data_IF_334362813392
#
_entry.id   IF_334362813392
#
_cell.length_a   1.000
_cell.length_b   1.000
_cell.length_c   1.000
_cell.angle_alpha   90.00
_cell.angle_beta   90.00
_cell.angle_gamma   90.00
#
_symmetry.space_group_name_H-M   'P 1'
#
loop_
_entity.id
_entity.type
_entity.pdbx_description
1 polymer ?
#
# COMPACT_ATOMS: atom_id res chain seq x y z
N UNK A 1 3.72 8.65 9.85
CA UNK A 1 1.97 8.55 10.84
C UNK A 1 1.85 6.92 10.13
N UNK A 2 1.42 6.17 9.08
CA UNK A 2 1.02 5.10 9.37
C UNK A 2 1.73 4.28 10.43
N UNK A 3 3.05 3.91 10.12
CA UNK A 3 3.90 2.68 10.74
C UNK A 3 3.96 3.25 12.05
N UNK A 4 3.78 4.37 12.35
CA UNK A 4 3.93 5.25 13.91
C UNK A 4 1.99 4.78 14.85
N UNK A 5 1.51 4.68 13.84
CA UNK A 5 -0.25 5.12 14.45
C UNK A 5 -0.85 5.74 14.71
N UNK A 6 0.33 7.25 13.95
CA UNK A 6 -0.70 8.33 14.11
C UNK A 6 -2.01 9.12 13.22
N UNK A 7 -3.02 8.37 13.63
CA UNK A 7 -4.29 7.80 13.14
C UNK A 7 -4.83 8.91 12.68
N UNK A 8 -5.05 10.16 13.87
CA UNK A 8 -5.77 11.20 13.71
C UNK A 8 -4.77 12.08 12.54
N UNK A 9 -3.71 12.70 12.90
CA UNK A 9 -2.53 13.32 12.00
C UNK A 9 -3.13 12.45 10.07
N UNK A 10 -2.12 11.24 10.21
CA UNK A 10 -2.65 10.25 8.93
C UNK A 10 -4.17 11.05 8.46
N UNK A 11 -5.04 10.67 8.86
CA UNK A 11 -6.50 11.14 8.34
C UNK A 11 -7.18 12.53 8.12
N UNK A 12 -6.06 13.17 8.86
CA UNK A 12 -6.45 14.74 8.59
C UNK A 12 -6.22 15.18 7.17
N UNK A 13 -4.62 14.43 6.96
CA UNK A 13 -3.59 14.97 5.72
C UNK A 13 -4.28 14.58 4.46
N UNK A 14 -4.90 12.93 4.80
CA UNK A 14 -5.71 12.63 3.66
C UNK A 14 -6.70 13.02 3.08
N UNK A 15 -7.62 13.38 4.00
CA UNK A 15 -8.86 14.34 3.83
C UNK A 15 -8.36 15.72 3.28
N UNK A 16 -7.52 16.20 3.91
CA UNK A 16 -7.20 17.56 3.21
C UNK A 16 -7.07 17.53 1.70
N UNK A 17 -5.96 15.87 1.41
CA UNK A 17 -5.52 15.98 -0.15
C UNK A 17 -6.95 15.67 -1.00
N UNK A 18 -7.93 14.35 -0.03
CA UNK A 18 -8.49 14.03 -1.14
C UNK A 18 -10.03 15.15 -1.42
N UNK A 19 -10.04 16.13 -0.43
CA UNK A 19 -11.09 17.24 -0.24
C UNK A 19 -10.42 18.38 -1.29
N UNK A 20 -8.88 18.55 -1.58
CA UNK A 20 -8.60 19.58 -2.79
C UNK A 20 -9.82 19.36 -4.32
N UNK A 21 -10.61 20.08 -4.27
CA UNK A 21 -11.15 20.54 -5.85
C UNK A 21 -9.93 20.75 -6.48
N UNK A 22 -8.67 21.56 -6.53
CA UNK A 22 -7.96 22.16 -7.25
C UNK A 22 -6.74 20.98 -7.75
N UNK A 23 -6.52 20.08 -6.88
CA UNK A 23 -4.92 19.38 -7.13
C UNK A 23 -4.56 18.69 -8.55
N UNK A 24 -3.78 19.16 -8.66
CA UNK A 24 -3.38 19.03 -10.23
C UNK A 24 -3.32 17.29 -10.76
N UNK A 25 -3.68 17.16 -11.92
CA UNK A 25 -3.85 16.15 -12.82
C UNK A 25 -2.85 14.95 -12.53
N UNK A 26 -1.63 15.60 -12.30
CA UNK A 26 -0.12 14.54 -11.85
C UNK A 26 -0.89 13.76 -10.72
N UNK A 27 -1.55 14.32 -9.79
CA UNK A 27 -1.74 13.75 -8.50
C UNK A 27 -2.66 13.21 -8.67
N UNK A 28 -4.07 12.84 -9.30
CA UNK A 28 -5.17 12.02 -8.99
C UNK A 28 -4.14 10.24 -9.07
N UNK A 29 -3.25 10.11 -9.34
CA UNK A 29 -2.58 8.09 -9.20
C UNK A 29 -2.14 8.20 -7.60
N UNK A 30 -2.74 9.19 -7.07
CA UNK A 30 -2.68 9.28 -5.37
C UNK A 30 -3.70 8.77 -4.57
N UNK A 31 -4.82 9.16 -5.45
CA UNK A 31 -6.28 9.09 -4.68
C UNK A 31 -6.41 7.96 -3.70
N UNK A 32 -5.80 6.22 -4.78
CA UNK A 32 -6.37 5.23 -3.97
C UNK A 32 -5.06 5.36 -2.59
N UNK A 33 -4.42 5.82 -2.85
CA UNK A 33 -3.32 5.97 -1.69
C UNK A 33 -3.92 6.63 -0.87
N UNK A 34 -4.46 8.02 -0.47
CA UNK A 34 -5.33 8.14 0.58
C UNK A 34 -6.44 7.96 1.01
N UNK A 35 -7.55 7.17 -0.44
CA UNK A 35 -8.22 6.46 0.43
C UNK A 35 -7.93 5.52 1.22
N UNK A 36 -7.31 4.50 0.79
CA UNK A 36 -6.31 3.25 1.78
C UNK A 36 -5.99 4.25 3.09
N UNK A 37 -5.30 4.92 3.48
CA UNK A 37 -4.70 6.13 4.86
C UNK A 37 -5.96 6.50 5.53
N UNK A 38 -7.12 7.16 5.21
CA UNK A 38 -8.32 7.05 5.55
C UNK A 38 -8.77 6.05 6.22
N UNK A 39 -9.18 4.84 5.46
CA UNK A 39 -9.96 3.64 5.89
C UNK A 39 -8.84 3.17 6.78
N UNK A 40 -7.33 2.58 6.67
CA UNK A 40 -6.43 2.37 7.48
C UNK A 40 -6.60 2.86 8.69
N UNK A 41 -6.91 4.39 9.05
CA UNK A 41 -7.13 5.34 10.23
C UNK A 41 -8.08 4.76 10.78
N UNK A 42 -9.19 4.69 9.71
CA UNK A 42 -11.08 4.06 10.21
C UNK A 42 -10.56 2.47 10.91
N UNK A 43 -10.10 1.87 10.74
CA UNK A 43 -9.39 0.40 10.76
C UNK A 43 -10.91 -0.45 10.12
N UNK A 44 -10.89 -0.01 9.08
CA UNK A 44 -12.25 -0.38 7.97
C UNK A 44 -11.47 -1.28 6.66
N UNK A 45 -11.42 -2.62 7.04
CA UNK A 45 -10.88 -3.80 6.56
C UNK A 45 -10.88 -3.70 5.08
N UNK A 46 -12.46 -3.27 4.51
CA UNK A 46 -13.06 -3.38 3.62
C UNK A 46 -13.26 -2.38 2.53
N UNK A 47 -12.68 -0.77 3.15
CA UNK A 47 -12.10 0.15 2.38
C UNK A 47 -10.63 0.25 2.43
N UNK A 48 -9.80 -0.71 2.92
CA UNK A 48 -8.81 -0.55 2.86
C UNK A 48 -8.77 -1.73 1.66
N UNK A 49 -9.48 -2.84 1.33
CA UNK A 49 -9.68 -3.93 0.04
C UNK A 49 -10.27 -3.07 -1.09
N UNK A 50 -10.89 -2.17 -1.12
CA UNK A 50 -11.56 -1.15 -1.92
C UNK A 50 -10.68 -0.27 -2.71
N UNK A 51 -9.46 0.20 -1.66
CA UNK A 51 -8.79 1.21 -2.13
C UNK A 51 -7.70 0.57 -2.75
N UNK A 52 -6.91 -0.83 -2.30
CA UNK A 52 -6.22 -0.96 -3.04
C UNK A 52 -6.67 -2.20 -4.11
N UNK A 53 -7.54 -2.30 -4.36
CA UNK A 53 -8.22 -3.16 -5.89
C UNK A 53 -7.81 -2.25 -6.64
N UNK A 54 -8.52 -0.80 -6.58
CA UNK A 54 -8.26 -0.06 -7.72
C UNK A 54 -6.41 0.53 -8.68
N UNK A 55 -5.70 -0.41 -7.27
CA UNK A 55 -4.15 -0.44 -7.97
C UNK A 55 -3.88 -1.47 -8.58
N UNK A 56 -4.55 -2.27 -8.39
CA UNK A 56 -4.64 -3.90 -8.94
C UNK A 56 -5.27 -3.60 -10.17
N UNK A 57 -5.88 -3.02 -10.20
CA UNK A 57 -6.45 -2.98 -12.29
C UNK A 57 -5.54 -2.34 -13.07
N UNK A 58 -5.01 -2.74 -13.93
CA UNK A 58 -3.70 -3.06 -15.33
C UNK A 58 -3.70 -1.74 -15.67
N UNK A 59 -4.50 -1.14 -15.98
CA UNK A 59 -4.73 0.35 -16.20
C UNK A 59 -4.36 1.30 -15.33
N UNK A 60 -4.54 1.66 -14.23
CA UNK A 60 -3.83 2.21 -12.71
C UNK A 60 -2.49 1.57 -12.24
N UNK A 61 -2.05 0.13 -12.12
CA UNK A 61 -1.10 -0.17 -11.90
C UNK A 61 -0.24 0.30 -12.40
N UNK A 62 -0.13 0.23 -14.17
CA UNK A 62 0.77 1.16 -15.09
C UNK A 62 1.01 2.43 -14.49
N UNK A 63 0.03 2.87 -14.42
CA UNK A 63 0.15 4.44 -14.10
C UNK A 63 0.81 4.77 -13.07
N UNK A 64 0.71 4.19 -11.50
CA UNK A 64 1.43 4.05 -10.36
C UNK A 64 2.86 3.58 -10.45
N UNK A 65 2.36 2.41 -11.49
CA UNK A 65 4.37 1.84 -11.13
C UNK A 65 4.91 3.21 -11.91
N UNK A 66 4.65 3.72 -12.89
CA UNK A 66 5.37 4.93 -13.87
C UNK A 66 5.69 5.17 -12.71
N UNK A 67 6.97 5.89 -12.61
CA UNK A 67 8.17 7.34 -12.04
C UNK A 67 8.20 6.49 -10.84
N UNK A 68 7.55 5.18 -9.98
CA UNK A 68 8.18 4.67 -8.73
C UNK A 68 8.94 3.99 -8.70
N UNK A 69 9.21 2.81 -9.81
CA UNK A 69 10.04 1.89 -9.67
C UNK A 69 10.70 1.66 -10.87
N UNK A 70 11.60 2.37 -11.40
CA UNK A 70 12.68 2.10 -13.13
C UNK A 70 12.73 0.33 -12.95
N UNK A 71 12.15 -0.04 -13.81
CA UNK A 71 13.02 -1.68 -14.25
C UNK A 71 11.68 -2.71 -13.61
N UNK A 72 10.85 -2.24 -12.62
CA UNK A 72 9.54 -3.62 -12.24
C UNK A 72 8.24 -3.82 -12.79
N UNK A 73 8.27 -2.59 -14.48
CA UNK A 73 7.16 -2.55 -15.22
C UNK A 73 5.90 -3.94 -15.18
N UNK A 74 5.10 -3.90 -14.54
CA UNK A 74 4.10 -4.78 -14.23
C UNK A 74 3.91 -5.91 -14.11
N UNK A 75 5.39 -6.55 -13.16
CA UNK A 75 5.39 -7.83 -12.82
C UNK A 75 5.24 -8.12 -11.24
N UNK A 76 5.28 -6.74 -10.66
CA UNK A 76 4.67 -6.49 -9.13
C UNK A 76 4.42 -4.91 -8.64
N UNK A 77 3.25 -5.60 -7.77
CA UNK A 77 2.71 -3.84 -7.79
C UNK A 77 3.09 -3.52 -6.24
N UNK A 78 4.40 -2.75 -6.05
CA UNK A 78 4.77 -2.19 -4.96
C UNK A 78 4.26 -1.68 -4.05
N UNK A 79 3.61 -0.74 -4.44
CA UNK A 79 2.06 0.27 -3.41
C UNK A 79 1.28 -0.67 -3.08
N UNK A 80 0.94 -1.42 -3.37
CA UNK A 80 0.20 -2.74 -2.66
C UNK A 80 0.68 -3.34 -1.79
N UNK A 81 1.99 -4.22 -1.99
CA UNK A 81 2.52 -4.98 -1.24
C UNK A 81 3.09 -3.98 -0.02
N UNK A 82 3.62 -2.80 -0.24
CA UNK A 82 3.80 -2.23 0.96
C UNK A 82 2.85 -1.66 1.92
N UNK A 83 1.13 -0.97 1.54
CA UNK A 83 0.03 -0.61 2.41
C UNK A 83 -0.74 -1.44 2.68
N UNK A 84 -0.58 -3.08 1.77
CA UNK A 84 -0.91 -3.96 2.44
C UNK A 84 0.18 -5.23 3.89
N UNK A 85 1.20 -4.77 3.79
CA UNK A 85 2.77 -4.71 4.60
C UNK A 85 1.92 -3.47 5.91
N UNK A 86 1.75 -2.67 5.40
CA UNK A 86 1.53 -1.46 6.44
C UNK A 86 0.40 -2.17 7.53
N UNK A 87 -1.15 -2.25 6.66
CA UNK A 87 -1.91 -3.22 7.51
C UNK A 87 -1.92 -4.07 8.21
N UNK A 88 -1.28 -5.36 8.04
CA UNK A 88 -0.28 -6.39 8.65
C UNK A 88 0.39 -5.73 10.01
N UNK A 89 1.04 -5.02 9.82
CA UNK A 89 1.93 -4.26 10.99
C UNK A 89 1.20 -3.87 12.00
N UNK A 90 -0.11 -3.45 11.67
CA UNK A 90 -1.44 -2.64 12.50
C UNK A 90 -2.39 -4.23 12.89
N UNK A 91 -1.84 -5.24 12.90
CA UNK A 91 -2.96 -6.44 12.81
C UNK A 91 -4.09 -6.44 11.88
N UNK A 92 -4.35 -6.00 10.60
CA UNK A 92 -5.21 -6.05 9.53
C UNK A 92 -4.75 -7.33 8.41
N UNK A 93 -4.98 -8.16 8.59
CA UNK A 93 -4.75 -9.08 7.03
C UNK A 93 -6.56 -8.87 5.99
N UNK A 94 -5.63 -8.45 4.84
CA UNK A 94 -6.46 -7.45 3.70
C UNK A 94 -6.50 -9.00 2.74
N UNK A 95 -6.77 -10.19 3.01
CA UNK A 95 -6.60 -11.11 1.99
C UNK A 95 -6.12 -10.88 0.43
N UNK A 96 -5.38 -10.27 0.46
CA UNK A 96 -4.53 -10.03 -0.68
C UNK A 96 -3.34 -10.65 -1.43
N UNK A 97 -4.08 -11.44 -2.24
CA UNK A 97 -3.24 -12.22 -3.19
C UNK A 97 -3.35 -12.23 -4.67
N UNK A 98 -2.44 -12.06 -5.06
CA UNK A 98 -2.68 -11.13 -6.92
C UNK A 98 -1.13 -11.47 -7.47
N UNK A 99 -1.49 -11.59 -8.56
CA UNK A 99 -0.02 -12.17 -9.30
C UNK A 99 0.82 -11.11 -9.40
N UNK A 100 0.60 -9.90 -9.10
CA UNK A 100 1.38 -8.91 -9.41
C UNK A 100 1.60 -8.22 -7.65
N UNK A 101 0.71 -8.55 -6.37
CA UNK A 101 0.82 -8.62 -4.93
C UNK A 101 0.48 -10.02 -4.64
N UNK A 102 1.34 -10.82 -4.40
CA UNK A 102 1.50 -12.18 -4.09
C UNK A 102 1.64 -12.05 -2.62
N UNK A 103 0.42 -12.93 -1.68
CA UNK A 103 0.14 -13.03 -0.21
C UNK A 103 1.89 -13.27 0.39
N UNK A 104 2.80 -14.28 -0.26
CA UNK A 104 4.17 -14.28 0.44
C UNK A 104 4.99 -13.41 0.41
N UNK A 105 4.37 -12.47 0.04
CA UNK A 105 5.09 -11.19 0.07
C UNK A 105 4.53 -9.58 1.07
N UNK A 106 3.56 -10.13 1.59
CA UNK A 106 2.66 -8.99 2.25
C UNK A 106 2.88 -9.64 3.85
N UNK A 107 2.97 -11.11 3.76
CA UNK A 107 2.86 -11.74 5.45
C UNK A 107 4.13 -11.54 5.84
N UNK A 108 4.69 -11.38 7.27
CA UNK A 108 5.05 -11.41 8.34
C UNK A 108 5.81 -12.03 8.76
N UNK A 109 6.23 -13.16 8.21
CA UNK A 109 6.96 -14.44 9.15
C UNK A 109 8.26 -14.50 9.33
N UNK A 110 8.71 -13.61 10.01
CA UNK A 110 10.30 -13.53 10.52
C UNK A 110 10.91 -15.20 10.78
N UNK A 111 12.08 -15.59 10.36
CA UNK A 111 12.88 -16.46 10.63
C UNK A 111 13.00 -16.52 12.24
N UNK A 112 12.65 -17.80 12.45
CA UNK A 112 13.11 -18.20 14.27
C UNK A 112 14.67 -17.55 14.58
N UNK A 113 15.84 -18.44 13.64
CA UNK A 113 16.90 -18.22 13.54
C UNK A 113 17.36 -17.59 11.75
N UNK A 114 18.22 -16.83 12.15
CA UNK A 114 19.18 -16.12 10.66
C UNK A 114 20.29 -17.06 11.04
N UNK A 115 20.50 -18.02 10.00
CA UNK A 115 22.09 -18.48 9.72
C UNK A 115 23.10 -17.59 9.06
N UNK A 116 23.97 -17.48 9.23
CA UNK A 116 24.98 -16.17 8.42
C UNK A 116 26.34 -17.39 7.87
N UNK A 117 26.07 -18.04 6.79
CA UNK A 117 26.96 -18.50 6.60
C UNK A 117 28.34 -17.84 5.61
N UNK A 118 29.27 -17.72 6.91
CA UNK A 118 30.61 -17.63 6.30
C UNK A 118 30.75 -18.04 5.41
N UNK A 119 31.13 -17.52 4.38
CA UNK A 119 31.88 -17.71 3.39
C UNK A 119 33.25 -17.22 3.98
N UNK A 120 33.91 -18.11 4.13
CA UNK A 120 35.88 -18.26 3.81
C UNK A 120 36.26 -18.35 2.85
#
# INVERSE_FOLDING_TARGET
MALSGDWQLLKERSLTFLNDEKKARSDLKRIPDHEFYVTLADKNIKGMQEALDKLLELKFAKRAAKDTLLHFDFYLQPQVLMYAKIAAIHGFDLGIDSPIAPKELIDINPLAEYKFLMIL
#
